data_IF_400229496447
#
_entry.id   IF_400229496447
#
_cell.length_a   1.000
_cell.length_b   1.000
_cell.length_c   1.000
_cell.angle_alpha   90.00
_cell.angle_beta   90.00
_cell.angle_gamma   90.00
#
_symmetry.space_group_name_H-M   'P 1'
#
loop_
_entity.id
_entity.type
_entity.pdbx_description
1 polymer ?
#
# COMPACT_ATOMS: atom_id res chain seq x y z
N UNK A 1 22.30 -7.70 1.60
CA UNK A 1 22.56 -6.20 1.21
C UNK A 1 22.51 -6.00 3.13
N UNK A 2 23.21 -4.60 3.39
CA UNK A 2 22.36 -3.99 4.47
C UNK A 2 22.14 -2.20 3.73
N UNK A 3 20.95 -2.24 4.08
CA UNK A 3 20.79 -0.51 3.23
C UNK A 3 20.89 0.60 4.12
N UNK A 4 20.82 0.48 5.43
CA UNK A 4 20.62 1.43 6.50
C UNK A 4 20.62 1.06 7.65
N UNK A 5 21.38 1.54 8.86
CA UNK A 5 21.46 1.34 10.08
C UNK A 5 20.56 2.56 10.63
N UNK A 6 19.94 3.28 9.71
CA UNK A 6 19.33 4.10 10.34
C UNK A 6 17.98 4.79 9.85
N UNK A 7 16.85 3.52 9.66
CA UNK A 7 16.07 3.65 9.20
C UNK A 7 15.07 4.32 10.46
N UNK A 8 13.67 4.98 10.29
CA UNK A 8 12.94 5.56 11.72
C UNK A 8 12.23 4.41 11.96
N UNK A 9 11.85 4.27 12.78
CA UNK A 9 11.25 3.22 14.13
C UNK A 9 10.58 4.03 14.75
N UNK A 10 8.95 3.66 15.16
CA UNK A 10 8.49 4.38 16.31
C UNK A 10 8.79 3.41 17.72
N UNK A 11 9.73 3.53 18.78
CA UNK A 11 10.12 2.89 19.43
C UNK A 11 9.48 3.26 21.14
N UNK A 12 9.11 4.62 21.17
CA UNK A 12 7.56 4.22 22.37
C UNK A 12 6.33 3.46 22.54
N UNK A 13 5.59 4.43 23.24
CA UNK A 13 4.21 3.36 23.67
C UNK A 13 2.89 3.57 22.70
N UNK A 14 2.34 2.70 22.34
CA UNK A 14 1.05 2.41 21.56
C UNK A 14 0.56 3.40 22.32
N UNK A 15 -0.28 4.31 21.90
CA UNK A 15 -1.21 5.29 22.12
C UNK A 15 -2.66 4.62 21.52
N UNK A 16 -3.49 4.10 22.74
CA UNK A 16 -4.79 3.97 22.34
C UNK A 16 -5.49 5.12 21.74
N UNK A 17 -6.96 4.79 21.23
CA UNK A 17 -7.63 5.98 20.34
C UNK A 17 -7.77 6.98 21.53
N UNK A 18 -7.15 7.18 21.68
CA UNK A 18 -6.74 8.42 22.83
C UNK A 18 -6.78 10.17 21.45
N UNK A 19 -7.87 10.18 22.20
CA UNK A 19 -8.07 11.78 21.23
C UNK A 19 -7.10 12.81 20.70
N UNK A 20 -6.98 13.13 20.53
CA UNK A 20 -6.51 14.60 19.54
C UNK A 20 -5.90 15.41 20.52
N UNK A 21 -6.94 15.43 22.19
CA UNK A 21 -6.22 16.85 23.11
C UNK A 21 -5.23 16.33 24.17
N UNK A 22 -4.69 15.25 23.90
CA UNK A 22 -4.21 14.70 25.76
C UNK A 22 -2.40 14.59 25.21
N UNK A 23 -1.74 15.00 24.04
CA UNK A 23 -0.22 15.10 23.91
C UNK A 23 -0.01 16.28 23.54
N UNK A 24 0.44 17.00 24.64
CA UNK A 24 1.17 18.31 24.49
C UNK A 24 2.70 17.83 24.07
N UNK A 25 3.19 18.83 23.55
CA UNK A 25 4.39 18.85 23.38
C UNK A 25 5.74 18.24 24.22
N UNK A 26 5.03 18.49 26.01
CA UNK A 26 5.95 18.17 26.82
C UNK A 26 6.16 16.90 26.90
N UNK A 27 5.56 15.50 26.38
CA UNK A 27 6.05 14.61 25.91
C UNK A 27 7.21 13.92 24.90
N UNK A 28 7.89 14.97 24.24
CA UNK A 28 9.06 14.79 23.21
C UNK A 28 10.48 14.58 23.51
N UNK A 29 10.73 14.24 24.75
CA UNK A 29 11.80 13.83 24.86
C UNK A 29 12.08 12.18 25.76
N UNK A 30 10.25 11.68 25.55
CA UNK A 30 10.19 10.05 25.71
C UNK A 30 10.62 9.53 24.79
N UNK A 31 10.30 8.40 24.02
CA UNK A 31 10.43 7.09 23.21
C UNK A 31 9.37 8.00 22.08
N UNK A 32 9.73 7.18 20.98
CA UNK A 32 8.56 7.67 19.79
C UNK A 32 7.40 6.92 19.61
N UNK A 33 6.49 7.85 20.59
CA UNK A 33 4.98 6.72 20.93
C UNK A 33 4.44 7.24 19.23
N UNK A 34 3.57 6.28 19.18
CA UNK A 34 2.24 5.56 18.09
C UNK A 34 1.27 5.85 18.22
N UNK A 35 0.41 5.77 16.96
CA UNK A 35 -1.00 5.40 17.29
C UNK A 35 -1.39 4.15 16.44
N UNK A 36 -0.81 3.73 15.30
CA UNK A 36 -1.20 2.58 15.02
C UNK A 36 -0.26 1.30 15.21
N UNK A 37 0.70 1.40 13.81
CA UNK A 37 2.04 0.44 13.93
C UNK A 37 3.44 1.47 14.54
N UNK A 38 4.46 0.44 15.10
CA UNK A 38 5.65 0.46 15.08
C UNK A 38 6.75 1.18 14.01
N UNK A 39 6.51 0.22 12.90
CA UNK A 39 7.38 -0.12 11.78
C UNK A 39 6.88 0.51 10.61
N UNK A 40 7.59 1.52 10.62
CA UNK A 40 7.32 2.88 9.34
C UNK A 40 8.17 2.44 8.07
N UNK A 41 9.23 1.92 8.48
CA UNK A 41 10.61 1.84 7.33
C UNK A 41 10.72 0.32 7.38
N UNK A 42 10.85 -0.76 6.47
CA UNK A 42 9.91 -0.26 5.39
C UNK A 42 8.69 0.03 5.92
N UNK A 43 7.47 0.13 4.66
CA UNK A 43 6.09 0.07 4.95
C UNK A 43 5.42 0.43 3.73
N UNK A 44 4.12 -0.11 3.39
CA UNK A 44 3.85 0.31 2.05
C UNK A 44 4.56 -0.10 0.72
N UNK A 45 4.21 0.76 -0.24
CA UNK A 45 4.88 0.68 -1.40
C UNK A 45 6.28 1.28 -1.58
N UNK A 46 6.89 0.48 -0.86
CA UNK A 46 7.97 1.69 -0.20
C UNK A 46 9.47 0.54 -1.45
N UNK A 47 9.43 -0.28 -2.01
CA UNK A 47 9.96 -0.88 -3.06
C UNK A 47 9.90 -1.23 -4.35
N UNK A 48 10.26 -0.68 -5.52
CA UNK A 48 10.58 -1.15 -6.94
C UNK A 48 11.86 -1.92 -7.59
N UNK A 49 11.77 -2.15 -8.86
CA UNK A 49 12.61 -2.64 -9.42
C UNK A 49 12.90 -2.28 -10.86
N UNK A 50 13.74 -1.81 -11.39
CA UNK A 50 13.80 -1.39 -13.02
C UNK A 50 15.23 -1.14 -13.39
N UNK A 51 14.82 -1.73 -14.61
CA UNK A 51 16.28 -2.71 -15.38
C UNK A 51 17.36 -3.53 -14.28
N UNK A 52 18.25 -3.22 -13.89
CA UNK A 52 19.09 -3.86 -12.67
C UNK A 52 19.60 -2.79 -11.52
N UNK A 53 18.46 -1.72 -11.04
CA UNK A 53 18.49 -1.17 -10.13
C UNK A 53 17.13 -1.59 -9.25
N UNK A 54 17.64 -1.10 -7.96
CA UNK A 54 16.17 -1.88 -6.76
C UNK A 54 16.38 0.11 -6.17
N UNK A 55 14.72 0.10 -6.10
CA UNK A 55 14.67 1.33 -5.59
C UNK A 55 13.82 0.97 -4.12
N UNK A 56 14.21 1.83 -3.18
CA UNK A 56 13.96 1.76 -1.54
C UNK A 56 13.26 2.90 -0.95
N UNK A 57 12.36 3.21 -0.59
CA UNK A 57 11.86 3.98 0.49
C UNK A 57 11.86 3.93 1.50
N UNK A 58 12.28 4.94 2.71
CA UNK A 58 12.35 4.93 4.10
C UNK A 58 12.10 6.33 4.55
N UNK A 59 12.40 6.41 5.83
CA UNK A 59 12.45 7.25 6.49
C UNK A 59 13.64 7.80 7.35
N UNK A 60 14.19 8.61 7.58
CA UNK A 60 15.63 8.37 8.30
C UNK A 60 15.44 8.18 9.88
N UNK A 61 15.75 8.06 10.41
CA UNK A 61 15.88 7.67 11.92
C UNK A 61 16.44 8.92 13.01
N UNK A 62 15.74 8.29 14.15
CA UNK A 62 15.63 9.88 15.18
C UNK A 62 14.46 10.54 15.09
N UNK A 63 13.61 10.66 16.21
CA UNK A 63 12.49 11.83 16.41
C UNK A 63 12.72 12.88 15.55
N UNK A 64 13.61 13.54 16.22
CA UNK A 64 13.88 15.17 15.19
C UNK A 64 14.45 14.98 14.06
N UNK A 65 15.18 14.25 12.67
CA UNK A 65 15.04 14.17 12.09
C UNK A 65 13.87 13.79 10.71
N UNK A 66 13.85 12.73 10.97
CA UNK A 66 12.56 12.01 9.86
C UNK A 66 12.12 12.45 8.49
N UNK A 67 13.52 12.42 7.89
CA UNK A 67 13.91 13.39 6.56
C UNK A 67 13.38 11.93 5.88
N UNK A 68 12.57 12.04 4.22
CA UNK A 68 12.32 11.13 3.56
C UNK A 68 13.61 10.60 2.90
N UNK A 69 13.78 9.30 2.40
CA UNK A 69 15.02 9.04 1.87
C UNK A 69 14.30 8.17 0.33
N UNK A 70 15.55 7.70 -0.29
CA UNK A 70 15.09 7.24 -1.24
C UNK A 70 16.50 6.53 -1.99
N UNK A 71 17.05 5.42 -1.69
CA UNK A 71 18.06 4.60 -1.89
C UNK A 71 18.08 3.94 -3.24
N UNK A 72 18.95 3.60 -4.15
CA UNK A 72 19.00 2.73 -5.40
C UNK A 72 20.67 1.87 -5.20
N UNK A 73 20.15 0.73 -5.12
CA UNK A 73 20.91 -0.29 -5.38
C UNK A 73 21.61 -0.86 -6.74
N UNK A 74 22.32 -0.78 -7.66
CA UNK A 74 22.64 -1.16 -8.09
C UNK A 74 23.13 -3.03 -7.95
N UNK A 75 22.25 -3.72 -9.29
CA UNK A 75 22.37 -4.88 -8.57
C UNK A 75 23.80 -5.76 -9.48
N UNK A 76 24.28 -5.12 -10.62
CA UNK A 76 25.21 -5.41 -11.15
C UNK A 76 26.92 -5.18 -10.39
N UNK A 77 27.00 -3.90 -9.83
CA UNK A 77 28.38 -3.37 -9.16
C UNK A 77 27.92 -3.37 -7.28
N UNK A 78 26.60 -3.82 -7.03
CA UNK A 78 26.13 -3.45 -5.54
C UNK A 78 26.76 -2.06 -5.14
N UNK A 79 26.73 -0.89 -5.67
CA UNK A 79 26.75 0.37 -5.31
C UNK A 79 24.86 0.43 -4.58
N UNK A 80 25.36 1.43 -3.73
CA UNK A 80 24.81 1.98 -2.93
C UNK A 80 24.61 3.14 -2.81
N UNK A 81 23.14 4.21 -3.45
CA UNK A 81 23.32 5.54 -3.80
C UNK A 81 21.80 5.86 -2.43
N UNK A 82 21.91 6.77 -1.92
CA UNK A 82 20.94 7.70 -1.06
C UNK A 82 20.59 8.79 -1.24
N UNK A 83 19.49 9.35 -1.70
CA UNK A 83 19.08 10.50 -2.03
C UNK A 83 18.42 11.24 -0.28
N UNK A 84 18.37 12.01 0.49
CA UNK A 84 17.78 12.70 1.42
C UNK A 84 17.22 13.89 1.00
N UNK A 85 15.88 13.92 1.14
CA UNK A 85 14.58 15.33 0.79
C UNK A 85 14.59 15.94 2.14
N UNK A 86 14.43 17.29 1.68
CA UNK A 86 13.70 18.59 3.50
C UNK A 86 12.53 17.58 3.81
N UNK A 87 11.98 17.14 3.11
CA UNK A 87 10.50 16.57 3.50
C UNK A 87 10.75 15.80 4.95
N UNK A 88 9.89 15.69 5.38
CA UNK A 88 9.63 14.83 6.63
C UNK A 88 8.52 14.54 7.08
N UNK A 89 8.41 13.09 7.46
CA UNK A 89 7.45 12.27 7.92
C UNK A 89 6.77 13.62 9.08
N UNK A 90 5.63 14.16 8.71
CA UNK A 90 4.83 14.69 9.71
C UNK A 90 3.94 14.25 11.01
N UNK A 91 4.04 13.31 11.15
CA UNK A 91 3.20 12.58 12.49
C UNK A 91 1.91 12.42 12.37
N UNK A 92 0.94 12.10 13.26
CA UNK A 92 -0.80 12.05 13.52
C UNK A 92 -1.28 13.48 13.57
N UNK A 93 -1.70 13.99 12.75
CA UNK A 93 -2.78 15.13 12.24
C UNK A 93 -1.44 16.48 12.80
N UNK A 94 -0.61 16.73 11.82
CA UNK A 94 0.91 17.38 12.09
C UNK A 94 1.63 17.51 13.44
N UNK A 95 0.91 16.47 14.36
CA UNK A 95 1.62 16.20 15.38
C UNK A 95 2.63 15.51 15.51
N UNK A 96 4.19 16.20 15.00
CA UNK A 96 5.29 15.19 14.67
C UNK A 96 6.03 14.14 15.41
N UNK A 97 5.75 14.55 16.39
CA UNK A 97 6.08 13.76 17.85
C UNK A 97 5.29 12.47 18.44
N UNK A 98 3.99 12.12 17.26
CA UNK A 98 3.71 11.00 17.64
C UNK A 98 3.69 10.24 16.30
N UNK A 99 4.22 8.88 15.84
CA UNK A 99 4.23 7.86 14.66
C UNK A 99 3.26 7.93 13.99
N UNK A 100 3.03 8.10 13.03
CA UNK A 100 1.76 7.29 11.86
C UNK A 100 2.15 6.45 10.60
N UNK A 101 2.02 5.29 11.22
CA UNK A 101 2.53 4.11 9.46
C UNK A 101 1.26 4.33 9.00
N UNK A 102 0.67 5.19 8.52
CA UNK A 102 -0.07 4.66 7.13
C UNK A 102 0.59 6.11 6.27
N UNK A 103 1.70 6.96 6.90
CA UNK A 103 2.11 8.05 5.90
C UNK A 103 3.47 7.49 5.48
N UNK A 104 3.30 6.47 4.52
CA UNK A 104 4.37 5.53 4.00
C UNK A 104 4.65 6.68 2.78
N UNK A 105 5.66 5.85 2.35
CA UNK A 105 5.81 6.59 1.03
C UNK A 105 6.32 5.42 -0.04
N UNK A 106 5.43 5.73 -1.22
CA UNK A 106 5.24 4.94 -2.02
C UNK A 106 6.27 5.55 -3.42
N UNK A 107 6.61 4.43 -4.16
CA UNK A 107 7.70 4.69 -5.28
C UNK A 107 7.13 4.13 -6.44
N UNK A 108 7.32 4.93 -7.94
CA UNK A 108 7.30 4.38 -8.81
C UNK A 108 8.49 5.04 -10.20
N UNK A 109 8.52 3.59 -10.59
CA UNK A 109 9.28 4.42 -11.70
C UNK A 109 8.59 4.39 -13.17
N UNK A 110 8.47 5.40 -14.13
CA UNK A 110 7.94 5.24 -15.32
C UNK A 110 8.75 4.62 -16.39
N UNK A 111 8.81 3.48 -16.97
CA UNK A 111 9.03 3.01 -17.96
C UNK A 111 9.28 4.18 -19.45
N UNK A 112 8.40 4.96 -19.36
CA UNK A 112 7.97 5.77 -20.36
C UNK A 112 9.07 6.51 -20.66
N UNK A 113 10.15 6.85 -19.53
CA UNK A 113 10.87 7.93 -19.40
C UNK A 113 11.85 8.43 -18.49
N UNK A 114 11.68 7.03 -17.71
CA UNK A 114 12.26 6.56 -16.92
C UNK A 114 12.56 7.66 -15.70
N UNK A 115 11.18 8.54 -15.48
CA UNK A 115 10.85 9.11 -14.38
C UNK A 115 10.98 8.31 -13.20
N UNK A 116 10.84 8.84 -12.19
CA UNK A 116 11.29 8.57 -10.46
C UNK A 116 10.17 9.55 -10.02
N UNK A 117 8.96 8.69 -9.40
CA UNK A 117 7.57 9.05 -8.61
C UNK A 117 7.79 9.12 -7.54
N UNK A 118 7.44 9.64 -6.26
CA UNK A 118 7.19 9.58 -4.69
C UNK A 118 5.85 9.93 -4.29
N UNK A 119 5.25 9.14 -3.71
CA UNK A 119 3.76 10.34 -2.99
C UNK A 119 3.77 9.77 -1.35
N UNK A 120 4.08 10.41 -0.83
CA UNK A 120 4.20 10.11 1.10
C UNK A 120 3.78 11.05 1.76
N UNK A 121 3.54 10.80 2.89
CA UNK A 121 2.84 11.03 4.32
C UNK A 121 1.54 12.08 3.78
N UNK A 122 0.97 10.94 3.45
CA UNK A 122 -0.71 11.90 2.58
C UNK A 122 -1.55 11.67 4.08
N UNK A 123 -1.68 10.44 4.84
CA UNK A 123 -2.58 10.24 5.71
C UNK A 123 -2.67 11.06 7.27
N UNK A 124 -4.06 11.56 7.21
CA UNK A 124 -3.86 12.21 8.32
C UNK A 124 -2.62 13.77 8.50
N UNK A 125 -2.47 14.13 7.46
CA UNK A 125 -1.21 15.17 7.01
C UNK A 125 -2.11 16.63 7.35
N UNK A 126 -1.43 17.23 8.29
CA UNK A 126 -1.99 18.54 9.08
C UNK A 126 -1.47 19.21 9.21
N UNK A 127 -0.57 20.35 8.46
CA UNK A 127 0.25 21.13 8.52
C UNK A 127 0.20 22.47 9.23
N UNK A 128 -1.41 22.58 9.45
CA UNK A 128 -1.64 23.50 10.48
C UNK A 128 -3.28 23.62 11.99
N UNK A 129 -3.25 22.38 11.79
CA UNK A 129 -4.64 21.98 12.79
C UNK A 129 -3.98 21.50 14.27
N UNK A 130 -3.99 22.31 15.18
CA UNK A 130 -4.41 21.54 16.42
C UNK A 130 -5.20 21.03 16.66
N UNK A 131 -6.65 20.92 16.20
CA UNK A 131 -7.64 20.55 16.67
C UNK A 131 -8.09 19.37 16.09
N UNK A 132 -6.49 18.44 15.04
CA UNK A 132 -6.78 17.25 14.80
C UNK A 132 -7.64 16.89 13.59
N UNK A 133 -7.64 17.76 12.75
CA UNK A 133 -8.65 17.18 11.33
C UNK A 133 -7.85 17.29 10.14
N UNK A 134 -7.87 15.75 9.40
CA UNK A 134 -7.22 16.28 8.00
C UNK A 134 -7.36 18.15 7.54
N UNK A 135 -6.01 18.43 7.82
CA UNK A 135 -5.30 19.47 6.80
C UNK A 135 -6.26 20.59 6.10
N UNK A 136 -6.41 21.58 5.71
CA UNK A 136 -7.20 22.33 4.53
C UNK A 136 -6.00 22.38 3.37
N UNK A 137 -6.28 21.38 2.35
CA UNK A 137 -5.54 21.78 1.09
C UNK A 137 -5.20 23.29 0.66
N UNK A 138 -5.63 24.15 0.65
CA UNK A 138 -5.34 25.59 0.62
C UNK A 138 -4.08 25.87 1.88
N UNK A 139 -3.40 25.14 2.28
CA UNK A 139 -3.01 24.91 3.61
C UNK A 139 -1.86 23.73 3.51
N UNK A 140 -2.35 22.57 3.29
CA UNK A 140 -2.03 21.06 2.79
C UNK A 140 -1.65 20.71 1.86
N UNK A 141 -0.27 20.40 0.92
CA UNK A 141 -0.46 19.62 -0.08
C UNK A 141 -0.80 18.64 -0.56
N UNK A 142 -1.10 18.13 -1.54
CA UNK A 142 -0.33 16.69 -1.90
C UNK A 142 0.54 16.21 -1.84
N UNK A 143 1.18 15.28 -1.50
CA UNK A 143 2.91 15.26 -1.05
C UNK A 143 3.02 14.36 -2.42
N UNK A 144 3.81 14.59 -3.32
CA UNK A 144 4.03 13.80 -4.72
C UNK A 144 5.59 14.98 -5.21
N UNK A 145 6.21 13.93 -5.12
CA UNK A 145 7.84 13.97 -5.78
C UNK A 145 7.93 13.53 -7.12
N UNK A 146 8.52 14.16 -8.02
CA UNK A 146 9.07 13.54 -9.66
C UNK A 146 10.51 14.31 -9.99
N UNK A 147 10.91 13.07 -10.57
CA UNK A 147 12.57 13.46 -11.05
C UNK A 147 12.27 14.16 -12.40
N UNK A 148 13.44 14.56 -13.21
CA UNK A 148 13.46 14.70 -14.58
C UNK A 148 13.51 13.20 -15.43
N UNK A 149 12.92 13.25 -16.27
CA UNK A 149 13.06 12.18 -17.23
C UNK A 149 14.78 11.68 -17.30
N UNK A 150 15.10 10.82 -17.26
CA UNK A 150 16.12 9.18 -17.29
C UNK A 150 16.52 9.27 -15.77
N UNK A 151 15.95 10.00 -15.04
CA UNK A 151 16.69 10.05 -13.50
C UNK A 151 16.81 8.21 -12.87
N UNK A 152 16.01 7.63 -13.40
CA UNK A 152 16.26 6.05 -12.71
C UNK A 152 17.50 5.45 -13.45
N UNK A 153 17.72 5.52 -14.50
CA UNK A 153 19.47 4.87 -15.23
C UNK A 153 20.04 6.15 -15.51
N UNK A 154 20.43 6.80 -14.74
CA UNK A 154 21.51 7.99 -14.58
C UNK A 154 22.71 6.82 -13.97
N UNK A 155 24.27 7.09 -14.10
CA UNK A 155 25.33 6.81 -13.47
C UNK A 155 24.73 7.12 -12.19
N UNK A 156 25.65 5.92 -11.37
CA UNK A 156 25.83 6.05 -9.77
C UNK A 156 26.17 7.06 -9.12
N UNK A 157 27.39 7.81 -9.72
CA UNK A 157 27.98 9.26 -9.26
C UNK A 157 26.62 9.94 -9.53
N UNK A 158 25.75 9.96 -10.38
CA UNK A 158 24.95 11.29 -10.89
C UNK A 158 23.62 10.87 -10.42
N UNK A 159 23.13 10.08 -9.45
CA UNK A 159 22.13 9.84 -9.01
C UNK A 159 22.28 10.95 -7.08
N UNK A 160 21.21 11.79 -7.64
CA UNK A 160 21.67 13.12 -6.94
C UNK A 160 19.77 13.48 -6.52
N UNK A 161 19.97 14.49 -5.47
CA UNK A 161 18.35 15.20 -5.28
C UNK A 161 18.65 16.18 -6.94
N UNK A 162 19.41 16.55 -7.02
CA UNK A 162 19.07 17.16 -8.12
C UNK A 162 18.47 17.07 -9.66
N UNK A 163 18.33 15.59 -9.34
CA UNK A 163 17.36 14.78 -9.95
C UNK A 163 15.84 15.12 -10.19
N UNK A 164 15.81 15.61 -8.89
CA UNK A 164 14.59 15.33 -8.48
C UNK A 164 13.74 17.52 -9.01
N UNK A 165 12.43 17.39 -9.50
CA UNK A 165 11.82 18.98 -9.59
C UNK A 165 11.52 19.47 -8.22
N UNK A 166 12.12 20.50 -8.38
CA UNK A 166 11.65 21.58 -7.55
C UNK A 166 10.00 22.05 -7.80
N UNK A 167 9.38 22.51 -6.42
CA UNK A 167 7.93 23.41 -6.92
C UNK A 167 8.13 25.09 -7.16
N UNK A 168 7.91 25.22 -8.75
CA UNK A 168 7.96 26.76 -8.48
C UNK A 168 6.72 27.42 -8.36
N UNK A 169 5.48 26.40 -8.22
CA UNK A 169 4.25 26.95 -8.53
C UNK A 169 3.87 27.98 -7.18
N UNK A 170 2.67 28.72 -7.20
CA UNK A 170 2.16 29.34 -6.19
C UNK A 170 1.91 28.94 -5.09
N UNK A 171 1.76 27.21 -4.72
CA UNK A 171 1.61 26.58 -3.91
C UNK A 171 3.31 26.26 -2.93
N UNK A 172 4.18 26.84 -3.76
CA UNK A 172 5.64 26.37 -3.24
C UNK A 172 6.49 26.80 -2.01
N UNK A 173 6.48 26.12 -1.09
CA UNK A 173 7.14 26.62 0.15
C UNK A 173 8.50 27.07 -0.06
N UNK A 174 9.46 27.31 -0.59
CA UNK A 174 10.19 27.99 -0.87
C UNK A 174 11.61 27.00 -1.76
N UNK A 175 12.93 27.49 -1.91
CA UNK A 175 13.44 26.86 -2.79
C UNK A 175 14.16 25.28 -2.49
N UNK A 176 13.46 25.12 -1.33
CA UNK A 176 13.83 23.25 -1.12
C UNK A 176 12.63 22.83 -0.92
N UNK A 177 11.46 23.22 -2.22
CA UNK A 177 10.01 22.59 -1.62
C UNK A 177 10.27 21.57 -3.35
N UNK A 178 10.04 20.33 -3.15
CA UNK A 178 9.88 19.11 -4.06
C UNK A 178 8.80 18.92 -3.91
N UNK A 179 7.43 19.40 -2.76
CA UNK A 179 5.99 18.85 -3.61
C UNK A 179 5.26 19.10 -4.21
N UNK A 180 4.96 18.30 -5.23
CA UNK A 180 3.66 19.44 -6.18
C UNK A 180 1.98 18.63 -6.11
N UNK A 181 1.68 19.41 -6.24
CA UNK A 181 -0.15 18.96 -6.70
C UNK A 181 -0.21 18.87 -8.03
N UNK A 182 0.24 18.76 -8.66
CA UNK A 182 0.21 18.29 -9.87
C UNK A 182 -0.41 17.65 -10.50
N UNK A 183 0.22 16.07 -9.74
CA UNK A 183 -0.76 15.08 -9.67
C UNK A 183 -2.46 14.87 -9.43
N UNK A 184 -2.70 15.92 -9.29
CA UNK A 184 -4.30 16.25 -8.38
C UNK A 184 -4.81 16.69 -9.84
N UNK A 185 -4.45 17.96 -10.58
CA UNK A 185 -4.83 18.90 -10.98
C UNK A 185 -5.18 20.14 -10.37
N UNK A 186 -4.34 20.93 -10.63
CA UNK A 186 -4.16 22.38 -9.57
C UNK A 186 -5.71 22.81 -9.32
N UNK A 187 -6.20 22.93 -10.42
CA UNK A 187 -7.55 23.26 -10.11
C UNK A 187 -8.59 22.54 -9.15
N UNK A 188 -8.14 21.62 -8.78
CA UNK A 188 -9.28 20.62 -8.11
C UNK A 188 -8.79 20.29 -7.29
N UNK A 189 -7.07 20.39 -6.67
CA UNK A 189 -6.67 19.80 -5.46
C UNK A 189 -6.93 20.10 -4.23
N UNK A 190 -7.91 21.00 -3.98
CA UNK A 190 -8.63 21.62 -2.92
C UNK A 190 -9.62 19.85 -1.99
N UNK A 191 -10.15 18.85 -3.23
CA UNK A 191 -10.97 18.35 -3.42
C UNK A 191 -9.96 16.70 -2.57
N UNK A 192 -9.15 16.80 -2.42
CA UNK A 192 -8.27 15.66 -2.45
C UNK A 192 -7.76 15.85 -0.81
N UNK A 193 -8.66 15.58 -0.21
CA UNK A 193 -8.08 15.13 1.55
C UNK A 193 -8.77 13.77 1.99
N UNK A 194 -8.00 13.56 3.40
CA UNK A 194 -8.33 12.14 3.82
C UNK A 194 -7.85 10.94 2.75
N UNK A 195 -6.52 11.08 2.38
CA UNK A 195 -5.81 9.98 1.55
C UNK A 195 -5.20 9.13 2.48
N UNK A 196 -5.04 7.78 1.98
CA UNK A 196 -4.81 6.80 2.32
C UNK A 196 -4.25 5.57 1.38
N UNK A 197 -3.18 4.57 1.81
CA UNK A 197 -2.46 3.43 0.65
C UNK A 197 -2.23 4.10 -0.44
N UNK A 198 -1.05 4.95 -0.40
CA UNK A 198 -0.18 5.19 -1.84
C UNK A 198 0.08 4.11 -2.36
N UNK A 199 0.19 3.90 -3.81
CA UNK A 199 0.82 2.17 -4.79
C UNK A 199 0.73 2.94 -6.09
N UNK A 200 1.54 2.36 -6.49
CA UNK A 200 2.15 2.77 -8.18
C UNK A 200 2.32 1.29 -8.50
N UNK A 201 2.06 0.88 -9.68
CA UNK A 201 1.83 -0.08 -10.67
C UNK A 201 2.23 0.20 -11.98
N UNK A 202 2.46 -0.87 -12.59
CA UNK A 202 2.55 -0.89 -14.05
C UNK A 202 1.43 -1.76 -14.81
N UNK A 203 1.01 -1.72 -15.94
CA UNK A 203 0.42 -2.54 -16.69
C UNK A 203 1.65 -2.92 -17.90
N UNK A 204 1.61 -4.27 -18.65
CA UNK A 204 2.54 -5.10 -19.45
C UNK A 204 2.66 -3.88 -20.90
N UNK A 205 2.19 -2.68 -20.97
CA UNK A 205 2.37 -1.95 -22.15
C UNK A 205 3.53 -0.81 -21.77
N UNK A 206 3.77 -0.55 -20.20
CA UNK A 206 4.81 -0.20 -19.64
C UNK A 206 4.48 1.85 -19.03
N UNK A 207 3.29 1.72 -19.00
CA UNK A 207 2.49 2.50 -18.24
C UNK A 207 2.32 2.85 -16.83
N UNK A 208 2.87 3.55 -16.16
CA UNK A 208 2.73 3.89 -14.89
C UNK A 208 1.60 4.32 -13.95
N UNK A 209 0.60 3.71 -13.12
CA UNK A 209 -0.33 4.36 -12.90
C UNK A 209 -0.49 4.28 -11.44
N UNK A 210 -1.03 5.12 -10.72
CA UNK A 210 -1.06 5.33 -9.44
C UNK A 210 -2.62 5.12 -8.78
N UNK A 211 -2.31 4.43 -7.67
CA UNK A 211 -3.48 4.28 -7.19
C UNK A 211 -3.60 4.69 -5.38
N UNK A 212 -4.57 4.89 -4.93
CA UNK A 212 -4.95 5.93 -3.59
C UNK A 212 -6.12 5.87 -3.07
N UNK A 213 -5.89 5.61 -1.82
CA UNK A 213 -7.92 5.67 -1.35
C UNK A 213 -8.15 7.32 -0.90
N UNK A 214 -9.71 7.57 -1.24
CA UNK A 214 -9.80 8.96 -0.70
C UNK A 214 -11.19 8.64 0.43
N UNK A 215 -11.07 9.20 2.06
CA UNK A 215 -11.99 9.23 2.47
C UNK A 215 -12.28 8.68 3.84
N UNK A 216 -13.12 8.38 4.27
CA UNK A 216 -13.07 7.72 6.22
C UNK A 216 -12.98 5.98 5.72
N UNK A 217 -13.13 6.08 7.52
CA UNK A 217 -13.00 4.66 7.53
C UNK A 217 -14.61 3.74 6.84
N UNK A 218 -15.26 4.38 6.75
CA UNK A 218 -17.11 4.20 6.34
C UNK A 218 -17.67 4.97 5.33
N UNK A 219 -16.96 5.20 4.85
CA UNK A 219 -16.79 6.52 3.29
C UNK A 219 -15.98 6.56 2.55
N UNK A 220 -15.29 5.66 1.77
CA UNK A 220 -14.12 5.73 0.99
C UNK A 220 -14.28 5.40 -0.55
N UNK A 221 -13.53 5.60 -1.21
CA UNK A 221 -13.51 5.73 -2.57
C UNK A 221 -12.24 5.11 -2.79
N UNK A 222 -11.91 4.22 -3.92
CA UNK A 222 -10.26 4.14 -4.61
C UNK A 222 -10.78 5.14 -5.90
N UNK A 223 -9.38 5.38 -6.15
CA UNK A 223 -9.30 6.22 -7.02
C UNK A 223 -7.74 5.88 -7.24
N UNK A 224 -7.68 6.02 -9.05
CA UNK A 224 -6.24 5.60 -9.96
C UNK A 224 -6.32 6.60 -10.95
N UNK A 225 -4.98 6.99 -11.13
CA UNK A 225 -4.92 7.75 -12.37
C UNK A 225 -3.81 7.40 -13.37
N UNK A 226 -3.46 8.16 -14.56
CA UNK A 226 -1.92 7.07 -15.26
C UNK A 226 -1.18 8.46 -15.95
N UNK A 227 0.10 8.23 -15.40
CA UNK A 227 0.84 8.70 -16.26
C UNK A 227 1.17 9.11 -17.34
N UNK A 228 1.51 10.29 -17.80
CA UNK A 228 0.86 10.80 -18.98
C UNK A 228 2.47 11.15 -19.95
N UNK A 229 3.35 11.47 -19.18
CA UNK A 229 5.08 12.20 -19.38
C UNK A 229 5.31 13.38 -19.24
N UNK A 230 6.29 13.77 -18.44
CA UNK A 230 6.96 15.11 -18.21
C UNK A 230 6.31 15.64 -16.86
N UNK A 231 6.07 14.68 -15.73
CA UNK A 231 5.23 15.53 -14.40
C UNK A 231 3.76 15.23 -14.87
N UNK A 232 3.28 15.30 -16.14
CA UNK A 232 1.39 15.14 -15.90
C UNK A 232 0.87 13.63 -15.97
N UNK A 233 -0.32 14.10 -15.37
CA UNK A 233 -1.33 12.86 -15.16
C UNK A 233 -2.64 13.10 -15.58
N UNK A 234 -3.67 11.85 -15.76
CA UNK A 234 -4.39 11.65 -16.07
C UNK A 234 -5.17 12.70 -15.57
N UNK A 235 -6.52 12.13 -15.38
CA UNK A 235 -7.48 12.91 -14.01
C UNK A 235 -7.50 11.71 -13.51
N UNK A 236 -7.66 11.78 -12.06
CA UNK A 236 -8.34 10.63 -11.28
C UNK A 236 -9.90 10.25 -11.78
N UNK A 237 -9.97 8.79 -11.81
CA UNK A 237 -10.73 7.98 -11.91
C UNK A 237 -11.53 7.05 -10.64
N UNK A 238 -12.73 7.27 -10.39
CA UNK A 238 -12.87 6.18 -9.18
C UNK A 238 -13.85 5.38 -9.20
N UNK A 239 -13.43 4.20 -8.40
CA UNK A 239 -13.47 3.14 -8.18
C UNK A 239 -15.29 2.22 -7.84
N UNK A 240 -15.84 3.73 -6.85
CA UNK A 240 -16.79 3.41 -5.86
C UNK A 240 -16.70 4.92 -6.05
N UNK A 241 -18.36 5.46 -5.75
CA UNK A 241 -18.50 6.79 -4.98
C UNK A 241 -18.70 7.08 -3.71
N UNK A 242 -18.19 8.36 -2.93
CA UNK A 242 -18.70 9.11 -1.31
C UNK A 242 -20.30 9.01 -1.84
N UNK A 243 -20.80 8.57 -0.33
CA UNK A 243 -21.89 9.50 0.05
C UNK A 243 -22.99 8.47 -0.25
N UNK A 244 -23.16 7.53 -0.78
CA UNK A 244 -24.03 6.73 -1.71
C UNK A 244 -25.05 6.76 -0.73
N UNK A 245 -25.50 6.81 0.00
CA UNK A 245 -26.76 7.60 0.56
C UNK A 245 -27.64 8.68 -0.22
N UNK A 246 -26.94 8.94 -0.96
CA UNK A 246 -28.10 10.00 -1.57
C UNK A 246 -28.10 9.54 -2.99
N UNK A 247 -27.50 8.40 -3.09
CA UNK A 247 -28.46 7.16 -4.40
C UNK A 247 -29.16 5.96 -3.45
N UNK A 248 -29.55 6.11 -2.65
CA UNK A 248 -30.68 5.80 -2.17
C UNK A 248 -29.93 4.58 -1.50
N UNK A 249 -28.66 4.07 -1.06
CA UNK A 249 -28.58 2.92 -0.36
C UNK A 249 -28.55 3.37 1.33
N UNK A 250 -29.01 2.70 2.27
CA UNK A 250 -29.70 2.42 3.36
C UNK A 250 -28.07 3.38 4.58
N UNK A 251 -26.87 2.91 3.59
CA UNK A 251 -25.28 2.49 4.35
C UNK A 251 -24.58 3.26 3.83
N UNK A 252 -23.76 4.26 4.18
CA UNK A 252 -22.01 4.65 3.07
C UNK A 252 -21.26 3.52 3.09
N UNK A 253 -19.92 3.21 2.51
CA UNK A 253 -19.22 2.53 2.79
C UNK A 253 -17.73 2.64 2.08
N UNK A 254 -16.70 1.90 2.59
CA UNK A 254 -15.86 1.81 2.02
C UNK A 254 -15.31 0.98 1.78
N UNK A 255 -14.56 1.11 0.92
CA UNK A 255 -13.72 -0.02 0.17
C UNK A 255 -12.05 -0.17 1.05
N UNK A 256 -11.48 -1.61 1.06
CA UNK A 256 -10.25 -2.19 1.69
C UNK A 256 -9.87 -3.08 0.79
N UNK A 257 -8.61 -2.66 -0.15
CA UNK A 257 -8.38 -3.67 -1.58
C UNK A 257 -7.58 -2.61 -1.80
N UNK A 258 -6.72 -3.44 -3.04
CA UNK A 258 -5.56 -3.20 -4.01
C UNK A 258 -5.80 -3.18 -5.42
N UNK A 259 -5.72 -2.05 -6.36
CA UNK A 259 -5.60 -2.33 -7.54
C UNK A 259 -4.13 -2.93 -8.25
N UNK A 260 -4.42 -4.32 -9.00
CA UNK A 260 -3.01 -4.57 -9.27
C UNK A 260 -3.39 -4.71 -10.94
N UNK A 261 -1.92 -4.88 -11.82
CA UNK A 261 -2.21 -5.17 -13.19
C UNK A 261 -1.57 -6.52 -13.46
N UNK A 262 -2.25 -7.78 -13.33
CA UNK A 262 -2.21 -8.70 -13.40
C UNK A 262 -2.19 -9.78 -14.60
N UNK A 263 -1.53 -10.57 -15.86
CA UNK A 263 -2.43 -11.03 -16.61
C UNK A 263 -2.52 -10.21 -18.18
N UNK A 264 -1.98 -9.28 -18.18
CA UNK A 264 -3.20 -8.45 -18.91
C UNK A 264 -4.16 -7.90 -18.29
N UNK A 265 -4.64 -7.37 -17.45
CA UNK A 265 -5.51 -7.36 -16.82
C UNK A 265 -5.88 -6.52 -15.42
N UNK A 266 -6.16 -5.17 -15.41
CA UNK A 266 -6.16 -4.29 -14.45
C UNK A 266 -7.08 -4.99 -13.55
N UNK A 267 -7.00 -5.14 -12.54
CA UNK A 267 -8.27 -5.52 -11.71
C UNK A 267 -7.82 -5.07 -10.46
N UNK A 268 -9.04 -5.28 -9.74
CA UNK A 268 -9.69 -4.49 -8.34
C UNK A 268 -10.03 -5.50 -7.31
N UNK A 269 -9.60 -6.13 -6.31
CA UNK A 269 -10.08 -7.04 -5.28
C UNK A 269 -10.53 -6.22 -3.77
N UNK A 270 -11.38 -6.42 -3.43
CA UNK A 270 -11.67 -5.66 -1.92
C UNK A 270 -12.75 -6.32 -1.30
N UNK A 271 -12.06 -5.74 0.12
CA UNK A 271 -13.45 -6.01 1.34
C UNK A 271 -14.11 -4.78 0.97
N UNK A 272 -15.92 -4.90 1.96
CA UNK A 272 -16.04 -3.94 2.63
C UNK A 272 -16.30 -3.16 3.75
N UNK A 273 -16.26 -2.32 3.99
CA UNK A 273 -16.62 -1.95 5.55
C UNK A 273 -17.74 -0.92 5.40
N UNK A 274 -18.59 -0.83 6.21
CA UNK A 274 -20.29 -0.36 6.30
C UNK A 274 -19.88 0.72 7.28
N UNK A 275 -21.18 1.81 6.96
CA UNK A 275 -20.98 2.82 8.00
C UNK A 275 -22.86 2.17 8.77
N UNK A 276 -22.66 0.69 9.26
CA UNK A 276 -23.87 0.53 10.29
C UNK A 276 -23.16 -0.33 11.72
N UNK A 277 -23.09 0.34 12.42
CA UNK A 277 -22.70 -0.03 14.08
C UNK A 277 -23.58 -1.60 14.16
N UNK A 278 -24.95 -1.30 14.03
CA UNK A 278 -25.92 -2.60 14.19
C UNK A 278 -25.30 -3.96 13.70
N UNK A 279 -24.87 -4.18 12.49
CA UNK A 279 -24.39 -4.56 11.62
C UNK A 279 -23.16 -5.69 12.52
N UNK A 280 -23.20 -6.86 12.08
CA UNK A 280 -22.09 -7.53 12.77
C UNK A 280 -21.13 -7.81 11.99
N UNK A 281 -21.29 -7.50 10.64
CA UNK A 281 -20.11 -7.47 9.59
C UNK A 281 -19.89 -5.82 9.64
N UNK A 282 -19.71 -5.17 10.07
CA UNK A 282 -19.65 -3.48 9.95
C UNK A 282 -18.33 -2.97 9.63
N UNK A 283 -17.05 -4.05 10.06
CA UNK A 283 -15.89 -3.60 10.27
C UNK A 283 -15.30 -4.70 8.75
N UNK A 284 -15.49 -5.51 8.05
CA UNK A 284 -15.62 -6.19 7.06
C UNK A 284 -16.61 -7.13 6.59
N UNK A 285 -17.14 -7.31 5.34
CA UNK A 285 -17.97 -7.90 4.93
C UNK A 285 -17.50 -8.38 3.13
N UNK A 286 -17.33 -9.90 2.81
CA UNK A 286 -17.49 -10.45 2.04
C UNK A 286 -16.32 -9.97 0.81
N UNK A 287 -15.78 -10.71 0.08
CA UNK A 287 -15.20 -10.44 -0.79
C UNK A 287 -15.32 -10.21 -2.30
N UNK A 288 -14.93 -9.14 -2.69
CA UNK A 288 -15.15 -8.18 -3.96
C UNK A 288 -14.23 -8.37 -5.05
N UNK A 289 -14.07 -8.66 -6.50
CA UNK A 289 -12.92 -8.66 -7.38
C UNK A 289 -13.94 -8.21 -8.86
N UNK A 290 -13.42 -7.22 -9.12
CA UNK A 290 -13.71 -7.03 -10.61
C UNK A 290 -12.84 -6.63 -11.19
N UNK A 291 -12.19 -6.82 -12.72
CA UNK A 291 -11.21 -6.50 -13.35
C UNK A 291 -11.66 -5.74 -14.92
N UNK A 292 -11.28 -4.93 -15.45
CA UNK A 292 -11.14 -4.43 -17.03
C UNK A 292 -9.53 -5.03 -17.73
N UNK A 293 -10.37 -5.71 -19.34
CA UNK A 293 -9.79 -6.08 -20.07
C UNK A 293 -9.15 -5.13 -20.85
N UNK A 294 -9.12 -3.56 -20.59
CA UNK A 294 -8.82 -2.77 -21.07
C UNK A 294 -7.52 -2.17 -20.02
N UNK A 295 -6.65 -2.50 -20.67
CA UNK A 295 -5.36 -2.16 -20.10
C UNK A 295 -4.95 -0.37 -19.19
N UNK A 296 -5.52 0.27 -19.72
CA UNK A 296 -5.88 1.52 -19.28
C UNK A 296 -6.83 2.22 -18.26
N UNK A 297 -8.33 0.42 -17.95
CA UNK A 297 -9.08 1.13 -16.56
C UNK A 297 -9.96 1.86 -17.76
N UNK A 298 -9.89 2.10 -18.94
CA UNK A 298 -10.87 3.52 -19.46
C UNK A 298 -12.67 2.68 -19.45
N UNK A 299 -12.79 1.72 -19.73
CA UNK A 299 -14.32 1.38 -20.18
C UNK A 299 -13.95 -0.25 -19.91
N UNK A 300 -15.35 -0.82 -19.74
CA UNK A 300 -15.59 -2.62 -19.67
C UNK A 300 -14.89 -3.28 -18.55
N UNK A 301 -15.54 -2.36 -17.57
CA UNK A 301 -15.33 -2.89 -16.13
C UNK A 301 -16.31 -4.59 -16.09
N UNK A 302 -16.21 -5.76 -15.36
CA UNK A 302 -16.56 -7.00 -14.92
C UNK A 302 -16.46 -7.53 -13.65
N UNK A 303 -17.14 -8.00 -14.00
CA UNK A 303 -16.31 -9.07 -12.35
C UNK A 303 -16.36 -10.75 -12.74
N UNK A 304 -16.01 -11.22 -12.04
CA UNK A 304 -15.53 -12.65 -12.32
C UNK A 304 -16.34 -13.51 -13.18
N UNK A 305 -17.44 -13.33 -13.28
CA UNK A 305 -18.63 -13.85 -14.05
C UNK A 305 -18.33 -13.06 -15.99
N UNK A 306 -17.73 -12.22 -15.65
CA UNK A 306 -17.50 -11.64 -17.03
C UNK A 306 -18.67 -10.64 -17.11
N UNK A 307 -19.73 -10.71 -16.16
CA UNK A 307 -21.20 -9.33 -16.04
C UNK A 307 -20.49 -7.76 -16.37
N UNK A 308 -20.96 -7.02 -16.55
CA UNK A 308 -20.87 -5.94 -16.88
C UNK A 308 -20.74 -4.91 -16.04
N UNK A 309 -19.65 -4.50 -14.88
CA UNK A 309 -19.78 -3.31 -13.79
C UNK A 309 -20.13 -1.93 -14.47
N UNK A 310 -20.86 -1.02 -14.23
CA UNK A 310 -20.79 0.25 -14.08
C UNK A 310 -19.93 1.11 -12.96
N UNK A 311 -19.06 1.86 -13.85
CA UNK A 311 -17.84 2.40 -11.94
C UNK A 311 -18.67 4.43 -12.73
N UNK A 312 -18.55 4.81 -11.54
CA UNK A 312 -18.35 3.93 -10.22
C UNK A 312 -19.37 3.42 -9.41
N UNK A 313 -18.79 2.51 -8.73
CA UNK A 313 -19.48 1.81 -8.07
C UNK A 313 -20.53 2.34 -7.19
N UNK A 314 -21.76 2.26 -6.92
CA UNK A 314 -22.97 2.58 -6.07
C UNK A 314 -23.08 1.87 -4.87
N UNK A 315 -23.09 0.41 -4.96
CA UNK A 315 -23.32 -0.58 -4.17
C UNK A 315 -22.30 -1.74 -4.61
N UNK A 316 -21.84 -2.42 -4.13
CA UNK A 316 -20.61 -3.19 -3.88
C UNK A 316 -20.79 -4.66 -4.69
N UNK A 317 -22.48 -4.92 -4.48
CA UNK A 317 -22.87 -6.11 -4.64
C UNK A 317 -22.65 -6.81 -6.15
N UNK A 318 -22.51 -5.89 -7.49
CA UNK A 318 -22.03 -6.60 -8.17
C UNK A 318 -20.58 -7.47 -8.90
N UNK A 319 -19.77 -6.77 -7.29
CA UNK A 319 -18.36 -7.45 -7.95
C UNK A 319 -18.30 -8.35 -6.51
N UNK A 320 -19.28 -8.93 -5.83
CA UNK A 320 -19.19 -9.90 -4.95
C UNK A 320 -18.97 -11.09 -5.12
N UNK A 321 -17.55 -12.01 -4.59
CA UNK A 321 -16.98 -13.04 -4.95
C UNK A 321 -17.55 -13.80 -3.84
N UNK A 322 -17.48 -13.65 -2.91
CA UNK A 322 -18.24 -14.61 -1.60
C UNK A 322 -18.59 -13.99 -0.32
N UNK A 323 -19.66 -14.03 0.59
CA UNK A 323 -20.07 -13.78 1.60
C UNK A 323 -18.99 -14.06 3.11
N UNK A 324 -19.31 -13.59 3.60
CA UNK A 324 -18.25 -13.91 4.85
C UNK A 324 -19.57 -14.93 6.02
N UNK A 325 -20.40 -15.02 5.73
CA UNK A 325 -21.82 -15.47 6.36
C UNK A 325 -21.27 -16.73 6.59
N UNK A 326 -21.37 -17.56 6.45
CA UNK A 326 -21.03 -19.07 6.07
C UNK A 326 -19.69 -19.72 7.79
N UNK A 327 -18.50 -18.42 7.32
CA UNK A 327 -18.10 -18.30 8.49
C UNK A 327 -17.73 -18.28 9.70
N UNK A 328 -19.09 -17.39 10.12
CA UNK A 328 -18.49 -16.29 11.49
C UNK A 328 -20.14 -17.27 12.02
N UNK A 329 -20.10 -17.49 13.34
CA UNK A 329 -21.11 -17.90 14.44
C UNK A 329 -21.44 -16.67 14.87
N UNK A 330 -20.51 -15.58 15.84
CA UNK A 330 -21.38 -14.55 15.93
C UNK A 330 -22.98 -14.19 15.35
N UNK A 331 -23.37 -13.69 16.68
CA UNK A 331 -25.36 -12.82 16.46
C UNK A 331 -25.06 -11.34 17.10
N UNK A 332 -23.76 -11.32 17.60
CA UNK A 332 -23.60 -10.02 18.17
C UNK A 332 -23.33 -8.53 17.20
N UNK A 333 -24.05 -7.73 16.96
CA UNK A 333 -23.71 -6.65 16.44
C UNK A 333 -22.17 -6.06 16.61
N UNK A 334 -21.63 -5.59 15.39
CA UNK A 334 -20.29 -4.49 15.40
C UNK A 334 -19.32 -6.09 16.08
N UNK A 335 -19.37 -7.27 15.78
CA UNK A 335 -18.65 -8.44 16.45
C UNK A 335 -17.37 -9.07 15.29
N UNK A 336 -18.01 -8.98 14.28
CA UNK A 336 -17.06 -9.43 12.92
C UNK A 336 -16.05 -8.51 12.30
N UNK A 337 -14.86 -9.29 12.50
CA UNK A 337 -13.67 -7.86 12.23
C UNK A 337 -13.12 -8.79 11.17
N UNK A 338 -12.70 -7.71 9.76
CA UNK A 338 -11.50 -8.17 9.30
C UNK A 338 -10.70 -7.30 8.39
N UNK A 339 -9.85 -7.47 9.01
CA UNK A 339 -8.33 -6.27 8.70
C UNK A 339 -7.44 -6.55 8.92
N UNK A 340 -6.53 -6.58 7.50
CA UNK A 340 -5.38 -7.57 7.70
C UNK A 340 -5.46 -8.91 6.87
N UNK A 341 -4.68 -9.11 6.19
CA UNK A 341 -4.75 -10.79 5.76
C UNK A 341 -5.49 -10.64 4.02
N UNK A 342 -5.89 -9.56 3.68
CA UNK A 342 -6.70 -9.92 2.52
C UNK A 342 -5.65 -9.10 1.37
N UNK A 343 -5.51 -9.75 0.16
CA UNK A 343 -4.67 -9.36 -1.17
C UNK A 343 -5.32 -10.06 -2.29
N UNK A 344 -4.72 -10.31 -3.61
CA UNK A 344 -5.12 -11.17 -4.45
C UNK A 344 -4.28 -11.10 -5.57
N UNK A 345 -4.17 -11.97 -6.68
CA UNK A 345 -3.43 -11.97 -7.60
C UNK A 345 -3.95 -12.87 -8.82
N UNK A 346 -3.00 -12.58 -10.21
CA UNK A 346 -3.70 -13.60 -10.97
C UNK A 346 -2.42 -13.91 -11.37
N UNK A 347 -2.61 -15.47 -11.64
CA UNK A 347 -1.14 -15.92 -12.63
C UNK A 347 -1.24 -15.59 -13.91
N UNK A 348 0.04 -15.91 -14.58
CA UNK A 348 0.50 -15.65 -16.34
C UNK A 348 -0.76 -17.31 -16.80
N UNK A 349 -1.21 -18.23 -16.16
CA UNK A 349 -2.24 -18.86 -16.76
C UNK A 349 -3.35 -18.30 -16.79
N UNK A 350 -3.84 -17.05 -16.01
CA UNK A 350 -5.13 -16.57 -16.01
C UNK A 350 -5.70 -17.28 -14.24
N UNK A 351 -5.37 -17.94 -13.74
CA UNK A 351 -5.86 -18.48 -12.43
C UNK A 351 -6.05 -16.87 -12.09
N UNK A 352 -7.05 -17.15 -10.68
CA UNK A 352 -7.45 -16.11 -9.73
C UNK A 352 -7.51 -16.71 -8.36
N UNK A 353 -6.62 -16.01 -7.43
CA UNK A 353 -6.38 -16.23 -6.16
C UNK A 353 -6.43 -15.10 -5.21
N UNK A 354 -7.33 -14.98 -4.32
CA UNK A 354 -7.26 -13.65 -2.93
C UNK A 354 -7.35 -14.96 -1.76
N UNK A 355 -6.99 -13.77 -1.17
CA UNK A 355 -6.82 -14.44 0.35
C UNK A 355 -7.33 -13.36 1.40
N UNK A 356 -8.23 -14.09 2.49
CA UNK A 356 -8.89 -12.90 3.29
C UNK A 356 -9.13 -14.03 4.74
N UNK A 357 -9.15 -13.44 5.52
CA UNK A 357 -9.66 -13.24 7.37
C UNK A 357 -10.33 -13.40 7.42
N UNK A 358 -11.17 -14.07 8.31
CA UNK A 358 -12.52 -13.74 9.30
C UNK A 358 -12.28 -14.03 10.98
N UNK A 359 -12.31 -13.04 11.35
CA UNK A 359 -12.23 -13.17 12.76
C UNK A 359 -13.70 -12.91 13.64
N UNK A 360 -14.35 -13.74 14.19
CA UNK A 360 -15.46 -13.22 15.13
C UNK A 360 -14.90 -13.23 16.32
N UNK A 361 -15.09 -12.06 17.08
CA UNK A 361 -14.49 -11.96 18.51
C UNK A 361 -15.58 -12.47 19.38
N UNK A 362 -16.78 -12.83 19.85
CA UNK A 362 -17.80 -13.33 20.30
C UNK A 362 -17.37 -14.71 20.86
N UNK A 363 -16.91 -15.66 19.60
CA UNK A 363 -16.27 -16.82 19.62
C UNK A 363 -14.70 -16.90 19.38
N UNK A 364 -13.95 -15.72 19.84
CA UNK A 364 -12.42 -15.86 19.49
C UNK A 364 -11.76 -16.89 18.50
N UNK A 365 -12.53 -16.95 17.64
CA UNK A 365 -12.11 -17.70 16.24
C UNK A 365 -11.52 -16.87 15.23
N UNK A 366 -10.62 -17.29 14.61
CA UNK A 366 -10.32 -16.28 13.39
C UNK A 366 -9.92 -17.63 12.30
N UNK A 367 -10.36 -17.51 11.20
CA UNK A 367 -9.99 -18.05 9.83
C UNK A 367 -9.55 -17.54 8.47
N UNK A 368 -8.55 -18.26 8.39
CA UNK A 368 -8.34 -17.70 7.01
C UNK A 368 -8.33 -18.67 6.03
N UNK A 369 -9.09 -18.02 5.21
CA UNK A 369 -8.93 -18.28 3.58
C UNK A 369 -8.57 -18.39 2.51
N UNK A 370 -8.52 -18.85 1.54
CA UNK A 370 -8.41 -19.06 0.23
C UNK A 370 -9.26 -18.96 -1.07
N UNK A 371 -9.52 -17.97 -1.55
CA UNK A 371 -10.58 -18.43 -2.41
C UNK A 371 -9.41 -17.99 -4.08
N UNK A 372 -9.88 -19.25 -4.98
CA UNK A 372 -9.32 -19.46 -5.84
C UNK A 372 -10.42 -19.70 -7.37
N UNK A 373 -9.87 -19.43 -7.97
CA UNK A 373 -10.44 -19.29 -9.52
C UNK A 373 -9.42 -19.76 -10.30
N UNK A 374 -9.76 -21.61 -10.90
CA UNK A 374 -8.62 -22.22 -12.04
C UNK A 374 -9.28 -21.68 -13.14
N UNK A 375 -8.27 -21.26 -14.12
CA UNK A 375 -8.65 -20.80 -15.46
C UNK A 375 -9.10 -21.74 -16.18
N UNK A 376 -10.56 -21.64 -16.86
CA UNK A 376 -11.55 -22.17 -17.42
C UNK A 376 -12.44 -22.55 -16.19
N UNK A 377 -12.62 -22.36 -15.50
CA UNK A 377 -13.57 -22.04 -14.18
C UNK A 377 -14.57 -20.91 -13.92
N UNK A 378 -16.01 -21.83 -13.70
CA UNK A 378 -16.93 -20.68 -13.86
C UNK A 378 -17.07 -19.57 -12.23
N UNK A 379 -16.60 -20.67 -11.38
CA UNK A 379 -16.93 -20.31 -9.68
C UNK A 379 -15.79 -20.15 -9.00
N UNK A 380 -15.04 -19.62 -8.29
CA UNK A 380 -14.68 -19.79 -7.19
C UNK A 380 -14.61 -20.96 -6.42
N UNK A 381 -13.45 -21.44 -6.10
CA UNK A 381 -13.43 -22.25 -4.72
C UNK A 381 -12.98 -21.63 -3.42
N UNK A 382 -13.43 -22.21 -2.31
CA UNK A 382 -13.03 -21.51 -0.85
C UNK A 382 -12.25 -22.61 -0.12
N UNK A 383 -11.14 -22.38 0.19
CA UNK A 383 -10.45 -23.05 0.91
C UNK A 383 -10.67 -22.72 2.52
N UNK A 384 -10.44 -23.50 3.84
CA UNK A 384 -10.10 -22.92 5.34
C UNK A 384 -9.00 -23.86 5.58
N UNK A 385 -8.66 -24.67 4.93
CA UNK A 385 -7.21 -25.65 5.15
C UNK A 385 -6.07 -24.50 4.68
N UNK A 386 -5.92 -22.99 5.05
CA UNK A 386 -4.78 -22.11 4.78
C UNK A 386 -4.38 -21.58 5.74
N UNK A 387 -3.32 -21.81 5.75
CA UNK A 387 -2.35 -21.07 7.33
C UNK A 387 -2.24 -19.51 7.19
N UNK A 388 -2.70 -18.69 6.39
CA UNK A 388 -2.82 -17.35 6.29
C UNK A 388 -1.75 -16.59 5.53
N UNK A 389 -2.09 -15.72 5.76
CA UNK A 389 -0.92 -14.60 4.95
C UNK A 389 -0.97 -13.16 4.73
N UNK A 390 -0.54 -12.15 5.46
CA UNK A 390 -1.00 -11.08 5.07
C UNK A 390 -1.20 -10.33 3.47
N UNK A 391 -0.11 -11.02 2.40
CA UNK A 391 0.19 -10.72 0.87
C UNK A 391 0.03 -12.14 0.36
N UNK A 392 -0.41 -12.36 -1.16
CA UNK A 392 -0.10 -12.87 -1.95
C UNK A 392 0.49 -13.10 -3.20
N UNK A 393 1.26 -13.57 -3.79
CA UNK A 393 2.22 -12.82 -4.96
C UNK A 393 2.45 -13.96 -6.25
N UNK A 394 2.01 -13.55 -6.99
CA UNK A 394 2.55 -14.39 -8.01
C UNK A 394 3.88 -14.51 -9.57
N UNK A 395 4.51 -15.37 -9.65
CA UNK A 395 5.31 -15.15 -10.58
C UNK A 395 4.89 -16.62 -11.54
N UNK A 396 4.96 -16.27 -12.75
CA UNK A 396 4.63 -17.26 -14.13
C UNK A 396 3.33 -17.90 -13.29
N UNK A 397 3.12 -18.97 -13.12
CA UNK A 397 1.76 -19.49 -13.24
C UNK A 397 1.46 -20.46 -11.76
N UNK A 398 3.08 -19.59 -10.86
CA UNK A 398 2.89 -19.96 -9.30
C UNK A 398 2.54 -18.82 -8.49
N UNK A 399 1.66 -18.93 -7.71
CA UNK A 399 1.63 -18.25 -6.20
C UNK A 399 2.23 -18.53 -5.30
N UNK A 400 2.81 -17.32 -4.08
CA UNK A 400 3.87 -17.70 -3.00
C UNK A 400 2.84 -17.01 -2.30
N UNK A 401 3.26 -16.83 -0.88
CA UNK A 401 2.94 -16.69 0.43
C UNK A 401 4.60 -16.49 1.01
N UNK A 402 4.87 -15.18 1.15
CA UNK A 402 6.03 -14.76 1.95
C UNK A 402 5.90 -14.08 3.02
N UNK A 403 7.21 -14.45 4.00
CA UNK A 403 6.57 -14.15 5.36
C UNK A 403 7.75 -13.83 6.42
N UNK A 404 7.57 -14.09 7.80
CA UNK A 404 8.62 -14.31 8.51
C UNK A 404 8.67 -15.36 9.61
N UNK A 405 9.22 -16.28 9.55
CA UNK A 405 9.08 -17.59 10.88
C UNK A 405 10.62 -17.32 11.59
N UNK A 406 9.82 -17.22 12.91
CA UNK A 406 10.89 -17.16 14.37
C UNK A 406 12.42 -15.78 13.53
N UNK A 407 11.83 -15.04 13.01
CA UNK A 407 12.74 -13.65 12.43
C UNK A 407 13.15 -13.46 11.33
N UNK A 408 13.22 -15.16 10.66
CA UNK A 408 13.89 -14.98 9.39
C UNK A 408 12.63 -15.46 8.00
N UNK A 409 12.83 -14.83 6.77
CA UNK A 409 11.96 -15.10 5.77
C UNK A 409 11.96 -16.57 5.52
N UNK A 410 10.60 -16.43 4.62
CA UNK A 410 10.55 -18.12 4.14
C UNK A 410 9.69 -17.81 2.72
N UNK A 411 9.08 -18.83 2.47
CA UNK A 411 8.67 -18.65 1.11
C UNK A 411 8.12 -20.25 0.67
N UNK A 412 6.38 -20.16 0.68
CA UNK A 412 5.62 -21.19 0.60
C UNK A 412 5.03 -21.14 -1.36
N UNK A 413 5.24 -22.11 -2.08
CA UNK A 413 4.67 -21.88 -3.50
C UNK A 413 3.52 -22.96 -3.21
N UNK A 414 2.78 -22.33 -3.79
CA UNK A 414 1.48 -23.45 -5.10
C UNK A 414 1.53 -23.08 -6.30
N UNK A 415 0.70 -24.16 -6.94
CA UNK A 415 0.48 -24.11 -8.43
C UNK A 415 -0.43 -22.86 -8.50
N UNK A 416 -0.97 -22.41 -9.40
CA UNK A 416 -1.60 -21.52 -9.78
C UNK A 416 -2.89 -22.13 -9.86
N UNK A 417 -4.28 -22.31 -9.26
CA UNK A 417 -5.50 -22.63 -9.76
C UNK A 417 -5.67 -24.00 -8.39
N UNK A 418 -4.74 -24.16 -7.44
CA UNK A 418 -4.20 -24.57 -6.26
C UNK A 418 -4.34 -24.52 -5.12
N UNK A 419 -5.15 -24.65 -3.77
CA UNK A 419 -4.39 -24.48 -2.52
C UNK A 419 -3.06 -25.04 -2.06
N UNK A 420 -2.64 -26.03 -2.75
CA UNK A 420 -1.13 -26.97 -2.15
C UNK A 420 0.08 -26.41 -1.32
N UNK A 421 0.41 -25.01 -1.03
CA UNK A 421 1.01 -24.74 -0.44
C UNK A 421 1.95 -25.59 0.13
N UNK A 422 3.44 -25.18 -0.27
CA UNK A 422 4.80 -26.16 0.01
C UNK A 422 5.67 -25.17 0.53
N UNK A 423 6.89 -25.42 1.22
CA UNK A 423 7.95 -24.51 1.91
C UNK A 423 8.66 -24.95 0.79
N UNK A 424 9.20 -23.54 0.34
CA UNK A 424 10.25 -24.07 -0.72
C UNK A 424 11.67 -23.54 -0.71
N UNK A 425 11.29 -22.28 0.73
CA UNK A 425 12.61 -21.42 1.06
C UNK A 425 12.24 -21.73 2.57
N UNK A 426 13.41 -21.73 3.48
CA UNK A 426 13.91 -21.13 4.65
C UNK A 426 14.85 -20.63 5.10
N UNK A 427 15.09 -19.08 5.45
CA UNK A 427 15.98 -18.31 5.96
C UNK A 427 16.53 -19.08 6.98
N UNK A 428 17.97 -19.40 6.71
CA UNK A 428 19.36 -19.92 7.79
C UNK A 428 19.68 -18.68 8.87
N UNK A 429 19.14 -19.10 10.01
CA UNK A 429 19.53 -17.73 11.23
C UNK A 429 20.73 -17.36 10.89
N UNK A 430 21.67 -16.16 10.31
CA UNK A 430 22.42 -15.90 10.73
C UNK A 430 23.10 -14.62 11.28
N UNK A 431 22.76 -13.82 10.86
CA UNK A 431 23.30 -12.55 12.16
C UNK A 431 22.55 -11.49 12.72
N UNK A 432 21.15 -11.32 11.99
CA UNK A 432 20.04 -10.54 12.43
C UNK A 432 18.93 -11.55 12.22
N UNK A 433 18.00 -11.38 13.28
CA UNK A 433 16.19 -11.09 13.19
C UNK A 433 15.66 -10.08 12.25
N UNK A 434 14.31 -10.58 11.68
CA UNK A 434 13.62 -9.38 11.05
C UNK A 434 12.79 -9.52 11.71
N UNK A 435 11.73 -8.38 11.88
CA UNK A 435 10.60 -8.17 12.42
C UNK A 435 9.52 -7.95 11.38
N UNK A 436 10.19 -7.39 10.76
CA UNK A 436 8.80 -7.30 9.39
C UNK A 436 9.82 -6.97 7.87
N UNK A 437 8.98 -7.08 6.92
CA UNK A 437 9.15 -6.72 5.53
C UNK A 437 8.24 -6.00 4.43
N UNK A 438 8.63 -5.72 3.64
CA UNK A 438 7.84 -5.60 2.09
C UNK A 438 8.68 -6.19 1.06
N UNK A 439 7.51 -6.80 0.11
CA UNK A 439 8.17 -7.85 -1.00
C UNK A 439 7.80 -7.28 -2.28
N UNK A 440 8.83 -7.31 -3.38
CA UNK A 440 8.93 -6.90 -4.47
C UNK A 440 8.76 -8.46 -4.99
N UNK A 441 8.55 -8.33 -6.52
CA UNK A 441 8.45 -9.49 -6.70
C UNK A 441 8.57 -8.53 -8.93
N UNK A 442 9.66 -9.58 -9.39
CA UNK A 442 10.43 -8.84 -10.21
C UNK A 442 11.14 -9.88 -11.77
N UNK A 443 10.40 -10.18 -12.34
CA UNK A 443 11.48 -11.34 -13.67
C UNK A 443 12.25 -12.35 -12.41
N UNK A 444 10.83 -13.27 -12.05
CA UNK A 444 11.30 -14.80 -11.14
C UNK A 444 12.37 -14.77 -9.82
N UNK A 445 12.51 -12.99 -9.22
CA UNK A 445 13.16 -12.50 -8.21
C UNK A 445 12.11 -12.18 -7.07
N UNK A 446 12.22 -12.67 -6.21
CA UNK A 446 11.84 -11.68 -4.73
C UNK A 446 12.77 -11.36 -3.97
N UNK A 447 12.43 -9.89 -4.08
CA UNK A 447 12.99 -8.74 -3.31
C UNK A 447 12.30 -8.66 -2.08
N UNK A 448 13.21 -8.50 -1.37
CA UNK A 448 12.48 -8.75 -0.21
C UNK A 448 12.81 -8.26 0.92
N UNK A 449 12.55 -6.66 1.43
CA UNK A 449 13.13 -5.36 2.24
C UNK A 449 13.04 -5.46 3.45
N UNK A 450 13.64 -5.91 4.65
CA UNK A 450 13.31 -5.92 6.13
C UNK A 450 13.87 -5.12 6.55
N UNK A 451 12.60 -5.06 7.91
CA UNK A 451 13.04 -4.53 9.15
C UNK A 451 14.17 -5.48 9.81
N UNK A 452 15.57 -5.52 9.95
CA UNK A 452 16.13 -5.68 11.79
C UNK A 452 15.64 -5.68 12.88
N UNK A 453 15.18 -6.41 14.22
CA UNK A 453 15.04 -6.50 14.92
C UNK A 453 16.00 -5.58 15.89
N UNK A 454 15.95 -4.84 17.26
CA UNK A 454 17.07 -3.71 17.67
C UNK A 454 16.16 -3.09 18.85
N UNK A 455 16.66 -1.86 19.14
CA UNK A 455 16.38 -1.12 19.90
C UNK A 455 16.57 0.76 19.68
N UNK A 456 15.78 1.11 20.35
CA UNK A 456 15.94 2.73 19.80
C UNK A 456 14.78 2.97 18.50
N UNK A 457 15.09 4.57 18.18
CA UNK A 457 13.91 4.97 16.80
C UNK A 457 14.81 4.85 15.91
N UNK A 458 16.29 4.12 15.69
CA UNK A 458 16.94 3.55 14.57
C UNK A 458 16.91 2.39 14.23
N UNK A 459 16.84 1.81 13.03
CA UNK A 459 16.81 0.26 13.13
C UNK A 459 17.84 0.01 11.55
N UNK A 460 18.56 -1.17 11.38
CA UNK A 460 19.43 -1.70 10.59
C UNK A 460 17.77 -1.92 9.23
N UNK A 461 18.14 -2.01 8.10
CA UNK A 461 17.29 -2.46 7.12
C UNK A 461 18.56 -3.21 6.00
N UNK A 462 17.58 -4.36 5.56
CA UNK A 462 18.78 -5.15 4.15
C UNK A 462 17.36 -5.42 3.05
N UNK A 463 18.40 -5.40 2.25
CA UNK A 463 17.80 -6.31 0.97
C UNK A 463 17.77 -7.98 0.62
N UNK A 464 17.07 -8.44 0.98
CA UNK A 464 17.34 -10.34 0.48
C UNK A 464 16.98 -10.28 -1.27
N UNK A 465 17.73 -10.86 -1.91
CA UNK A 465 16.64 -11.14 -2.96
C UNK A 465 16.97 -13.10 -3.12
N UNK A 466 16.05 -13.48 -3.66
CA UNK A 466 15.71 -14.57 -3.50
C UNK A 466 15.16 -15.36 -4.80
N UNK A 467 15.86 -16.05 -5.78
CA UNK A 467 15.51 -16.41 -7.03
C UNK A 467 14.07 -17.59 -6.96
N UNK A 468 13.09 -17.46 -7.41
CA UNK A 468 11.56 -18.15 -7.79
C UNK A 468 11.68 -19.14 -8.47
N UNK A 469 11.75 -20.28 -8.15
CA UNK A 469 11.80 -21.50 -9.10
C UNK A 469 9.55 -21.83 -9.52
#
# INVERSE_FOLDING_TARGET
VKITDSALFFDGKKMGNVHRSLETENNRDGGYNYQYGSAISPHGDAIKTYKHYVFMTWYKGGKYNRHMMLSRLNLKNGQLKHIEFPHRHTGLVGRWWIGETHNTIAVGISPRDESIHLVFDVHAYSKHSDTGGNGSFEKDYFRYSYSVPGAASVNDDAFSLDLFVKDASVHSEGDSDYNHISMTGEENHAAFSKLTYPKFFQNGQGDLFFYIRQGTSHDGKGIFNRYIGNGIWSPFKSINKLNVKEDGLPYTWSNYGNMKFANNTLGFAFQRRLNNKEDKFRYQNGVYFMYSDNPLGLSDWKNYKGETIQLPLIDASPALVIETGDWVKTQKKDSVHIVGGFDWTITDNGDVHIISRVQDKENKTVVNLHHYKPVGSKEFITSEDFVGANNIYTSADNVYIIGLENGQPYVEQAKGGTNAFTRVYSGIKRSANFSKGVVHISEGKLYFYLLAEGSGDRRTTYLQVITLH
#
